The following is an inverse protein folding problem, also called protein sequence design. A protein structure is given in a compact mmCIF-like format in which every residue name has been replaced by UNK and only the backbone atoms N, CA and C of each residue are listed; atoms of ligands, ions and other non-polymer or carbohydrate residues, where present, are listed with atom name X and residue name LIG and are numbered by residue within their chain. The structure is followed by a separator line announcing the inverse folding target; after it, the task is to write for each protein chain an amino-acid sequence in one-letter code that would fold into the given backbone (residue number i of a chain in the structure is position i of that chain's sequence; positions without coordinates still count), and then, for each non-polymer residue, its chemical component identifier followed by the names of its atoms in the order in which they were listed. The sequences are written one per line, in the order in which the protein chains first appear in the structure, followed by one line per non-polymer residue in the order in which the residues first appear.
data_IF_031170769651
#
_entry.id   IF_031170769651
#
_cell.length_a   1.000
_cell.length_b   1.000
_cell.length_c   1.000
_cell.angle_alpha   90.00
_cell.angle_beta   90.00
_cell.angle_gamma   90.00
#
_symmetry.space_group_name_H-M   'P 1'
#
loop_
_entity.id
_entity.type
_entity.pdbx_description
1 polymer ?
#
# COMPACT_ATOMS: atom_id res chain seq x y z
N UNK A 1 -62.63 24.34 66.79
CA UNK A 1 -63.58 25.47 65.81
C UNK A 1 -62.74 25.54 64.33
N UNK A 2 -63.36 25.44 63.32
CA UNK A 2 -63.08 25.70 62.21
C UNK A 2 -64.36 26.47 61.19
N UNK A 3 -64.12 26.91 60.31
CA UNK A 3 -63.54 27.54 59.11
C UNK A 3 -63.89 28.69 58.68
N UNK A 4 -63.43 29.63 57.21
CA UNK A 4 -63.90 28.99 55.77
C UNK A 4 -62.68 29.47 55.24
N UNK A 5 -62.63 28.90 53.81
CA UNK A 5 -61.93 29.00 52.35
C UNK A 5 -62.38 30.43 51.64
N UNK A 6 -61.90 30.70 51.04
CA UNK A 6 -62.04 31.36 49.78
C UNK A 6 -60.96 30.95 48.48
N UNK A 7 -61.65 30.19 47.62
CA UNK A 7 -61.52 29.46 46.05
C UNK A 7 -60.82 30.58 44.66
N UNK A 8 -60.54 29.88 43.64
CA UNK A 8 -59.59 29.98 42.52
C UNK A 8 -60.36 30.84 41.20
N UNK A 9 -59.61 31.34 40.30
CA UNK A 9 -59.17 30.30 38.83
C UNK A 9 -57.92 30.65 38.40
N UNK A 10 -58.01 30.06 37.38
CA UNK A 10 -56.61 30.58 35.87
C UNK A 10 -55.92 29.12 35.26
N UNK A 11 -56.52 28.61 34.90
CA UNK A 11 -55.56 27.86 33.92
C UNK A 11 -54.89 28.97 32.84
N UNK A 12 -53.70 28.91 32.68
CA UNK A 12 -52.73 29.47 31.50
C UNK A 12 -51.46 29.14 30.65
N UNK A 13 -51.83 27.87 29.52
CA UNK A 13 -51.18 27.59 29.08
C UNK A 13 -50.28 28.36 28.60
N UNK A 14 -49.16 28.61 28.35
CA UNK A 14 -48.48 29.26 26.75
C UNK A 14 -46.81 28.75 27.03
N UNK A 15 -45.96 28.42 26.45
CA UNK A 15 -44.82 28.73 25.79
C UNK A 15 -43.59 28.90 26.51
N UNK A 16 -42.94 28.08 26.56
CA UNK A 16 -41.48 28.10 26.87
C UNK A 16 -40.97 28.41 25.75
N UNK A 17 -40.35 30.14 25.85
CA UNK A 17 -39.88 30.64 25.12
C UNK A 17 -38.33 30.12 24.81
N UNK A 18 -37.87 29.92 23.72
CA UNK A 18 -36.31 29.67 23.03
C UNK A 18 -35.72 30.93 23.58
N UNK A 19 -34.63 30.88 24.34
CA UNK A 19 -33.40 31.74 23.90
C UNK A 19 -32.22 30.12 24.09
N UNK A 20 -32.22 29.24 23.20
CA UNK A 20 -30.95 28.67 22.64
C UNK A 20 -30.04 29.76 21.68
N UNK A 21 -28.76 30.69 22.60
CA UNK A 21 -27.62 30.98 22.09
C UNK A 21 -27.03 29.62 21.25
N UNK A 22 -26.53 30.47 19.84
CA UNK A 22 -25.27 29.47 19.39
C UNK A 22 -25.13 28.70 18.82
N UNK A 23 -26.09 28.37 17.65
CA UNK A 23 -25.91 27.32 16.53
C UNK A 23 -24.91 27.85 15.90
N UNK A 24 -23.59 27.30 16.40
CA UNK A 24 -22.66 26.57 15.50
C UNK A 24 -22.00 25.30 15.50
N UNK A 25 -22.84 24.05 16.42
CA UNK A 25 -22.29 23.25 16.23
C UNK A 25 -22.37 22.30 14.80
N UNK A 26 -20.95 22.67 14.24
CA UNK A 26 -20.63 21.56 12.74
C UNK A 26 -19.65 20.62 13.39
N UNK A 27 -20.83 19.59 14.40
CA UNK A 27 -20.31 18.25 14.38
C UNK A 27 -20.08 17.51 12.76
N UNK A 28 -19.35 17.99 12.49
CA UNK A 28 -18.57 17.04 11.30
C UNK A 28 -18.60 15.50 12.12
N UNK A 29 -19.64 15.09 11.17
CA UNK A 29 -19.97 13.47 11.94
C UNK A 29 -18.32 13.10 11.45
N UNK A 30 -17.44 12.34 12.62
CA UNK A 30 -16.12 11.61 12.45
C UNK A 30 -16.71 10.60 11.67
N UNK A 31 -16.19 10.13 10.16
CA UNK A 31 -16.47 9.14 9.92
C UNK A 31 -15.46 8.25 10.97
N UNK A 32 -16.41 7.44 11.19
CA UNK A 32 -15.58 6.14 11.47
C UNK A 32 -14.41 5.31 10.86
N UNK A 33 -13.20 4.44 11.51
CA UNK A 33 -12.32 4.19 10.30
C UNK A 33 -13.11 3.45 9.50
N UNK A 34 -13.15 4.13 8.52
CA UNK A 34 -13.30 3.39 6.88
C UNK A 34 -12.57 2.58 6.42
N UNK A 35 -11.60 1.40 7.23
CA UNK A 35 -10.24 0.79 6.81
C UNK A 35 -10.55 0.00 5.27
N UNK A 36 -10.20 0.97 4.27
CA UNK A 36 -10.07 0.34 2.77
C UNK A 36 -9.40 -0.70 3.11
N UNK A 37 -9.98 -2.05 1.93
CA UNK A 37 -9.00 -3.22 1.47
C UNK A 37 -7.48 -3.18 1.51
N UNK A 38 -6.87 -3.81 1.99
CA UNK A 38 -5.53 -4.01 1.53
C UNK A 38 -4.86 -2.91 2.60
N UNK A 39 -5.38 -2.03 3.54
CA UNK A 39 -4.68 -1.93 4.76
C UNK A 39 -4.69 -2.55 5.95
N UNK A 40 -3.80 -2.32 6.44
CA UNK A 40 -3.63 -3.66 8.03
C UNK A 40 -2.64 -2.67 9.21
N UNK A 41 -3.04 -3.07 10.55
CA UNK A 41 -1.84 -2.68 11.63
C UNK A 41 -0.84 -3.21 11.08
N UNK A 42 0.89 -2.31 11.04
CA UNK A 42 1.86 -2.43 10.17
C UNK A 42 1.99 -3.75 12.26
N UNK A 43 3.03 -4.67 12.05
CA UNK A 43 3.33 -5.17 13.76
C UNK A 43 4.74 -4.21 13.35
N UNK A 44 5.23 -3.97 12.36
CA UNK A 44 6.65 -3.34 12.66
C UNK A 44 6.45 -1.74 13.04
N UNK A 45 4.94 -0.89 13.23
CA UNK A 45 5.16 1.17 13.29
C UNK A 45 3.93 1.11 13.71
N UNK A 46 3.47 0.29 15.23
CA UNK A 46 3.26 0.73 16.04
C UNK A 46 1.54 0.36 15.91
N UNK A 47 1.17 -0.67 14.99
CA UNK A 47 -0.37 -0.81 14.66
C UNK A 47 -0.75 0.12 13.38
N UNK A 48 -0.20 1.35 13.09
CA UNK A 48 -0.30 2.17 12.18
C UNK A 48 -0.62 1.28 10.85
N UNK A 49 -2.27 1.91 10.27
CA UNK A 49 -2.42 1.50 8.99
C UNK A 49 -1.51 1.68 8.09
N UNK A 50 -0.97 0.93 7.61
CA UNK A 50 0.10 0.80 6.18
C UNK A 50 -0.27 -0.46 4.97
N UNK A 51 0.24 0.29 3.83
CA UNK A 51 0.51 -0.95 2.90
C UNK A 51 1.43 -0.71 2.42
N UNK A 52 2.05 -2.04 2.04
CA UNK A 52 2.83 -2.49 1.11
C UNK A 52 3.13 -2.48 -0.33
N UNK A 53 3.85 -1.91 -1.30
CA UNK A 53 4.63 -2.00 -2.50
C UNK A 53 5.21 -3.05 -2.91
N UNK A 54 5.20 -4.27 -3.53
CA UNK A 54 5.97 -4.77 -3.88
C UNK A 54 5.74 -4.21 -5.36
N UNK A 55 7.31 -4.41 -5.38
CA UNK A 55 8.03 -4.19 -6.98
C UNK A 55 9.09 -5.33 -7.55
N UNK A 56 8.61 -5.19 -8.95
CA UNK A 56 10.06 -5.81 -9.70
C UNK A 56 10.21 -5.35 -10.56
N UNK A 57 11.94 -5.29 -10.94
CA UNK A 57 11.98 -4.40 -12.01
C UNK A 57 13.53 -5.22 -12.90
N UNK A 58 13.88 -4.30 -13.82
CA UNK A 58 15.21 -5.28 -14.84
C UNK A 58 16.41 -4.59 -14.06
N UNK A 59 17.26 -5.00 -14.67
CA UNK A 59 18.73 -5.00 -13.83
C UNK A 59 19.16 -3.14 -14.09
N UNK A 60 18.14 -2.52 -14.56
CA UNK A 60 18.23 -1.69 -14.83
C UNK A 60 17.33 -0.36 -13.98
N UNK A 61 16.40 -1.02 -13.73
CA UNK A 61 15.26 -0.32 -12.78
C UNK A 61 14.05 0.09 -13.51
N UNK A 62 14.21 -0.66 -14.57
CA UNK A 62 12.70 -0.57 -15.43
C UNK A 62 11.78 -1.75 -14.65
N UNK A 63 10.82 -0.89 -14.14
CA UNK A 63 9.44 -1.75 -13.12
C UNK A 63 8.58 -2.50 -14.46
N UNK A 64 8.68 -3.93 -14.23
CA UNK A 64 7.92 -4.61 -14.80
C UNK A 64 6.58 -5.22 -14.52
N UNK A 65 6.66 -5.27 -12.89
CA UNK A 65 5.34 -5.45 -12.23
C UNK A 65 5.00 -4.93 -10.47
N UNK A 66 3.73 -4.22 -10.52
CA UNK A 66 3.86 -3.88 -9.07
C UNK A 66 2.49 -4.45 -8.84
N UNK A 67 2.52 -4.45 -7.27
CA UNK A 67 1.26 -5.10 -6.53
C UNK A 67 0.83 -4.46 -5.07
N UNK A 68 0.07 -4.56 -4.38
CA UNK A 68 0.04 -3.20 -3.66
C UNK A 68 -0.48 -4.68 -2.12
N UNK A 69 -0.44 -5.06 -0.74
CA UNK A 69 -0.88 -5.66 -0.06
C UNK A 69 -1.21 -4.42 1.08
N UNK A 70 -1.57 -4.89 2.62
CA UNK A 70 -1.87 -4.93 3.70
C UNK A 70 -0.57 -4.54 4.25
N UNK A 71 -0.49 -4.02 5.06
CA UNK A 71 0.87 -3.73 6.20
C UNK A 71 1.41 -4.50 7.48
N UNK A 72 -0.13 -5.69 7.29
CA UNK A 72 0.12 -6.90 7.98
C UNK A 72 0.37 -7.90 7.21
N UNK A 73 0.47 -7.99 6.04
CA UNK A 73 0.95 -9.08 5.06
C UNK A 73 2.26 -9.77 5.37
N UNK A 74 2.96 -10.62 4.99
CA UNK A 74 4.10 -10.68 5.37
C UNK A 74 4.45 -11.04 4.00
N UNK A 75 5.94 -10.01 3.54
CA UNK A 75 6.19 -9.85 2.02
C UNK A 75 6.57 -11.23 1.20
N UNK A 76 7.07 -12.25 2.28
CA UNK A 76 7.39 -13.61 1.64
C UNK A 76 6.20 -14.17 0.63
N UNK A 77 5.36 -14.00 0.96
CA UNK A 77 4.02 -14.47 0.52
C UNK A 77 3.97 -13.71 -0.84
N UNK A 78 4.09 -12.53 -1.46
CA UNK A 78 4.14 -11.44 -2.77
C UNK A 78 4.90 -11.96 -3.85
N UNK A 79 5.85 -13.35 -3.35
CA UNK A 79 7.01 -13.23 -4.18
C UNK A 79 6.29 -13.80 -5.46
N UNK A 80 5.58 -14.75 -5.04
CA UNK A 80 5.16 -15.43 -6.65
C UNK A 80 3.74 -15.14 -7.25
N UNK A 81 2.94 -14.42 -6.58
CA UNK A 81 1.94 -13.52 -7.50
C UNK A 81 2.81 -12.30 -8.08
N UNK A 82 3.88 -11.99 -7.27
CA UNK A 82 4.43 -10.73 -8.59
C UNK A 82 5.17 -11.37 -9.39
N UNK A 83 5.82 -12.37 -9.41
CA UNK A 83 5.93 -12.91 -10.30
C UNK A 83 5.26 -12.98 -11.74
N UNK A 84 4.53 -13.57 -11.00
CA UNK A 84 3.12 -14.10 -12.28
C UNK A 84 2.66 -12.53 -12.46
N UNK A 85 2.31 -11.64 -12.36
CA UNK A 85 1.89 -10.74 -12.74
C UNK A 85 3.72 -9.70 -13.90
N UNK A 86 4.57 -10.26 -14.17
CA UNK A 86 4.97 -9.36 -15.43
C UNK A 86 4.27 -10.41 -16.47
N UNK A 87 4.64 -9.02 -17.12
CA UNK A 87 3.74 -9.33 -18.53
C UNK A 87 4.65 -9.79 -19.80
N UNK A 88 4.04 -10.48 -20.92
CA UNK A 88 4.85 -10.95 -21.68
C UNK A 88 5.50 -10.29 -22.57
N UNK A 89 6.74 -9.71 -22.44
CA UNK A 89 7.66 -8.51 -22.84
C UNK A 89 8.25 -9.05 -24.31
N UNK A 90 7.79 -8.60 -25.38
CA UNK A 90 8.32 -9.08 -26.61
C UNK A 90 9.31 -7.68 -27.14
N UNK A 91 10.21 -7.98 -28.14
CA UNK A 91 11.11 -7.22 -28.15
C UNK A 91 12.20 -7.85 -29.03
N UNK A 92 12.66 -9.28 -28.69
CA UNK A 92 13.62 -9.94 -29.05
C UNK A 92 13.08 -11.43 -30.21
N UNK A 93 14.11 -11.51 -31.05
CA UNK A 93 13.45 -12.73 -32.01
C UNK A 93 13.11 -13.97 -31.14
N UNK A 94 11.78 -14.95 -31.27
CA UNK A 94 11.40 -15.41 -30.33
C UNK A 94 10.73 -15.56 -29.54
N UNK A 95 10.14 -16.43 -28.66
CA UNK A 95 8.74 -16.69 -27.35
C UNK A 95 9.45 -15.49 -26.60
N UNK A 96 7.89 -14.10 -26.26
CA UNK A 96 8.35 -13.56 -25.43
C UNK A 96 8.63 -13.87 -23.59
N UNK A 97 9.54 -12.90 -23.08
CA UNK A 97 9.49 -13.63 -21.94
C UNK A 97 8.64 -12.96 -21.07
N UNK A 98 8.55 -13.43 -20.08
CA UNK A 98 8.04 -13.17 -18.61
C UNK A 98 8.87 -13.87 -17.56
N UNK A 99 9.62 -14.25 -17.51
CA UNK A 99 10.54 -14.80 -16.31
C UNK A 99 11.89 -14.52 -16.61
N UNK A 100 12.28 -14.08 -15.37
CA UNK A 100 13.81 -13.81 -15.35
C UNK A 100 13.93 -15.00 -15.31
N UNK A 101 15.71 -14.90 -15.67
CA UNK A 101 16.67 -16.03 -15.50
C UNK A 101 17.42 -16.20 -14.30
N UNK A 102 17.24 -14.79 -13.75
CA UNK A 102 17.74 -14.92 -12.32
C UNK A 102 17.03 -13.41 -11.56
N UNK A 103 16.89 -14.39 -10.21
CA UNK A 103 16.03 -13.21 -9.20
C UNK A 103 17.21 -13.07 -8.40
N UNK A 104 16.93 -11.46 -7.88
CA UNK A 104 17.39 -10.98 -6.57
C UNK A 104 16.62 -10.27 -5.74
N UNK A 105 16.97 -10.92 -4.41
CA UNK A 105 15.49 -10.25 -3.31
C UNK A 105 16.73 -10.41 -1.91
N UNK A 106 15.51 -9.52 -1.43
CA UNK A 106 16.24 -9.12 0.20
C UNK A 106 16.52 -10.65 0.97
N UNK A 107 17.31 -10.55 2.00
CA UNK A 107 17.00 -11.81 2.94
C UNK A 107 15.90 -11.68 3.74
N UNK A 108 14.75 -11.11 3.61
CA UNK A 108 13.21 -11.48 3.92
C UNK A 108 12.79 -12.10 3.32
N UNK A 109 13.15 -12.78 1.88
CA UNK A 109 12.68 -13.89 1.19
C UNK A 109 13.58 -14.62 1.29
N UNK A 110 14.53 -14.95 2.33
CA UNK A 110 14.73 -16.25 2.25
C UNK A 110 13.93 -17.36 2.71
N UNK A 111 13.46 -18.44 2.37
CA UNK A 111 12.61 -19.78 2.74
C UNK A 111 13.46 -20.55 1.86
N UNK A 112 13.67 -22.06 1.97
CA UNK A 112 13.24 -23.07 1.17
C UNK A 112 12.54 -23.29 0.13
N UNK A 113 11.65 -22.82 0.63
CA UNK A 113 9.78 -23.23 0.22
C UNK A 113 10.38 -22.48 -1.65
N UNK A 114 10.60 -21.36 -1.14
CA UNK A 114 10.54 -19.79 -2.19
C UNK A 114 11.82 -20.41 -3.30
N UNK A 115 12.68 -20.26 -2.71
CA UNK A 115 14.08 -21.16 -3.44
C UNK A 115 13.50 -22.37 -4.46
N UNK A 116 12.98 -23.40 -3.98
CA UNK A 116 12.15 -24.55 -4.68
C UNK A 116 11.25 -23.92 -5.52
N UNK A 117 10.72 -23.48 -5.04
CA UNK A 117 9.37 -22.41 -6.56
C UNK A 117 9.94 -21.98 -7.31
N UNK A 118 11.16 -21.54 -7.37
CA UNK A 118 11.59 -20.58 -8.22
C UNK A 118 13.03 -20.84 -8.94
N UNK A 119 13.43 -22.12 -8.45
CA UNK A 119 14.34 -23.56 -9.60
C UNK A 119 13.13 -24.37 -10.25
N UNK A 120 12.32 -25.08 -9.83
CA UNK A 120 11.18 -25.51 -10.71
C UNK A 120 10.84 -24.13 -11.42
N UNK A 121 10.52 -23.22 -11.54
CA UNK A 121 10.21 -22.30 -12.47
C UNK A 121 11.39 -22.24 -13.83
N UNK A 122 12.90 -22.76 -13.27
CA UNK A 122 13.56 -22.30 -13.99
C UNK A 122 14.73 -21.48 -13.87
N UNK A 123 14.46 -20.44 -12.89
CA UNK A 123 14.14 -19.49 -12.31
C UNK A 123 15.95 -19.36 -10.76
N UNK A 124 16.93 -18.92 -11.24
CA UNK A 124 18.17 -18.72 -10.79
C UNK A 124 17.92 -18.00 -9.22
N UNK A 125 17.56 -18.23 -8.00
CA UNK A 125 17.67 -17.41 -6.56
C UNK A 125 18.69 -17.15 -6.10
N UNK A 126 19.07 -15.62 -6.46
CA UNK A 126 20.00 -14.60 -5.53
C UNK A 126 19.63 -13.79 -4.30
N UNK A 127 19.18 -14.88 -3.21
CA UNK A 127 18.41 -14.29 -2.08
C UNK A 127 19.66 -14.25 -0.90
N UNK A 128 19.77 -13.59 -0.36
CA UNK A 128 20.80 -13.36 0.76
C UNK A 128 20.44 -14.86 2.10
N UNK A 129 21.08 -15.28 2.72
CA UNK A 129 20.71 -15.83 3.31
C UNK A 129 20.61 -15.62 4.98
N UNK A 130 19.98 -15.90 5.45
CA UNK A 130 19.69 -15.67 7.28
C UNK A 130 20.68 -15.95 7.73
N UNK A 131 20.98 -15.34 8.99
CA UNK A 131 21.84 -15.88 9.85
C UNK A 131 23.73 -15.87 9.20
N UNK A 132 23.88 -15.15 8.36
CA UNK A 132 25.39 -15.30 7.33
C UNK A 132 25.53 -13.80 8.00
N UNK A 133 26.86 -13.53 7.40
CA UNK A 133 27.32 -12.02 7.94
C UNK A 133 27.08 -10.99 6.26
N UNK A 134 26.89 -10.12 6.65
CA UNK A 134 26.59 -9.21 5.56
C UNK A 134 28.11 -9.04 4.55
N UNK A 135 27.75 -9.99 3.31
CA UNK A 135 28.50 -9.45 2.21
C UNK A 135 28.13 -8.95 1.24
N UNK A 136 28.62 -8.08 0.73
CA UNK A 136 29.00 -6.95 -0.21
C UNK A 136 28.07 -6.96 -1.58
N UNK A 137 28.36 -8.42 -1.35
CA UNK A 137 27.43 -8.87 -2.72
C UNK A 137 25.83 -8.55 -3.38
N UNK A 138 25.05 -8.24 -2.53
CA UNK A 138 23.66 -7.83 -2.86
C UNK A 138 23.67 -6.19 -3.02
N UNK A 139 24.39 -5.09 -2.17
CA UNK A 139 24.44 -4.19 -2.27
C UNK A 139 24.24 -3.59 -3.49
N UNK A 140 25.18 -3.76 -4.52
CA UNK A 140 25.35 -3.48 -5.86
C UNK A 140 24.04 -3.32 -6.88
N UNK A 141 23.21 -4.62 -6.36
CA UNK A 141 22.03 -5.18 -7.13
C UNK A 141 20.52 -4.31 -6.29
N UNK A 142 20.88 -4.00 -4.95
CA UNK A 142 20.04 -3.32 -4.20
C UNK A 142 19.37 -2.21 -4.42
N UNK A 143 20.61 -1.86 -4.63
CA UNK A 143 20.81 -0.41 -4.94
C UNK A 143 19.74 0.21 -6.21
N UNK A 144 19.72 -0.61 -7.26
CA UNK A 144 18.41 -0.81 -8.32
C UNK A 144 17.37 -0.67 -7.91
N UNK A 145 16.76 -1.52 -6.87
CA UNK A 145 15.72 -1.30 -6.81
C UNK A 145 15.25 -0.57 -5.40
N UNK A 146 16.03 0.14 -4.94
CA UNK A 146 15.99 1.05 -3.83
C UNK A 146 15.75 2.50 -4.67
N UNK A 147 16.43 2.73 -5.76
CA UNK A 147 16.69 3.66 -6.78
C UNK A 147 15.15 3.90 -6.96
N UNK A 148 14.34 2.61 -7.97
CA UNK A 148 13.33 2.45 -8.90
C UNK A 148 12.13 3.01 -7.55
N UNK A 149 11.94 2.52 -6.26
CA UNK A 149 11.35 2.82 -4.99
C UNK A 149 11.25 4.45 -4.91
N UNK A 150 12.75 5.17 -4.89
CA UNK A 150 12.64 6.40 -4.98
C UNK A 150 12.07 7.06 -5.41
N UNK A 151 12.01 6.92 -6.92
CA UNK A 151 11.52 7.21 -7.57
C UNK A 151 9.98 7.26 -7.93
N UNK A 152 9.44 6.38 -7.77
CA UNK A 152 8.44 5.41 -7.35
C UNK A 152 7.71 6.67 -6.09
N UNK A 153 8.41 6.64 -4.66
CA UNK A 153 7.57 8.06 -3.91
C UNK A 153 8.18 9.41 -4.24
N UNK A 154 8.58 9.72 -5.86
CA UNK A 154 8.84 11.12 -5.97
C UNK A 154 7.49 11.21 -5.96
N UNK A 155 6.36 10.95 -6.95
CA UNK A 155 5.46 11.15 -6.66
C UNK A 155 4.32 10.83 -5.18
N UNK A 156 4.42 11.90 -4.58
CA UNK A 156 4.32 12.28 -3.42
C UNK A 156 3.35 11.83 -2.68
N UNK A 157 1.86 11.87 -3.60
CA UNK A 157 0.60 10.54 -3.59
C UNK A 157 0.98 8.88 -3.38
N UNK A 158 1.69 8.52 -3.47
CA UNK A 158 2.29 7.49 -3.49
C UNK A 158 2.91 6.84 -2.16
N UNK A 159 3.88 8.02 -1.38
CA UNK A 159 4.63 8.11 -0.50
C UNK A 159 3.24 7.24 0.66
N UNK A 160 2.51 8.95 0.65
CA UNK A 160 1.81 8.98 1.69
C UNK A 160 0.20 7.78 1.29
N UNK A 161 -0.33 7.53 1.81
CA UNK A 161 -1.63 6.58 1.00
C UNK A 161 -3.05 7.49 1.23
N UNK A 162 -3.47 8.20 0.76
CA UNK A 162 -4.71 9.04 1.09
C UNK A 162 -6.16 8.06 0.48
N UNK A 163 -5.87 7.09 -0.67
CA UNK A 163 -6.95 6.35 -1.09
C UNK A 163 -7.21 5.66 -0.06
N UNK A 164 -9.00 5.53 0.48
CA UNK A 164 -9.31 4.40 0.94
C UNK A 164 -9.15 3.07 0.23
N UNK A 165 -9.15 3.29 -0.97
CA UNK A 165 -9.48 1.86 -2.04
C UNK A 165 -8.66 1.76 -2.75
N UNK A 166 -8.39 0.28 -2.68
CA UNK A 166 -7.13 -0.27 -2.99
C UNK A 166 -6.90 -0.55 -4.58
N UNK A 167 -7.43 -0.24 -5.10
CA UNK A 167 -7.94 -0.42 -6.61
C UNK A 167 -7.08 0.88 -7.01
N UNK A 168 -7.89 1.85 -6.68
CA UNK A 168 -7.53 2.98 -6.71
C UNK A 168 -6.08 3.15 -6.55
N UNK A 169 -5.47 2.98 -5.54
CA UNK A 169 -3.72 3.09 -5.30
C UNK A 169 -3.11 2.86 -5.92
N UNK A 170 -3.57 0.99 -6.35
CA UNK A 170 -3.09 0.31 -7.13
C UNK A 170 -2.47 0.95 -9.01
N UNK A 171 -3.75 1.33 -8.94
CA UNK A 171 -3.95 1.90 -10.56
C UNK A 171 -3.00 3.41 -10.52
N UNK A 172 -2.86 4.35 -9.35
CA UNK A 172 -2.08 5.75 -9.41
C UNK A 172 -0.42 5.04 -9.14
N UNK A 173 -0.14 3.75 -8.95
CA UNK A 173 1.14 2.61 -8.78
C UNK A 173 1.39 2.47 -10.02
N UNK A 174 0.51 2.19 -10.58
CA UNK A 174 0.91 0.88 -12.24
C UNK A 174 0.93 2.89 -13.48
N UNK A 175 -0.16 4.09 -12.81
CA UNK A 175 0.51 5.06 -13.40
C UNK A 175 1.72 5.58 -13.54
N UNK A 176 2.33 5.45 -12.13
CA UNK A 176 3.45 6.26 -11.72
C UNK A 176 4.75 5.05 -12.50
N UNK A 177 4.63 3.98 -12.54
CA UNK A 177 5.47 2.66 -13.46
C UNK A 177 5.14 3.41 -14.67
N UNK A 178 4.18 3.45 -15.08
CA UNK A 178 3.98 3.86 -16.39
C UNK A 178 4.69 5.20 -16.98
N UNK A 179 4.45 6.24 -15.94
CA UNK A 179 5.52 7.44 -16.43
C UNK A 179 6.83 7.07 -16.46
N UNK A 180 7.65 6.28 -15.32
CA UNK A 180 8.70 6.20 -15.15
C UNK A 180 9.57 5.43 -16.38
N UNK A 181 8.29 4.19 -17.10
CA UNK A 181 9.63 3.25 -18.43
C UNK A 181 8.45 4.20 -19.38
N UNK A 182 8.22 5.63 -19.87
CA UNK A 182 8.03 6.40 -20.77
C UNK A 182 9.19 7.64 -20.58
N UNK A 183 9.83 7.76 -19.61
CA UNK A 183 10.92 9.17 -19.65
C UNK A 183 11.93 8.06 -19.82
N UNK A 184 12.02 6.76 -19.60
CA UNK A 184 13.34 6.03 -20.08
C UNK A 184 12.86 5.49 -21.38
N UNK A 185 12.08 5.50 -22.29
CA UNK A 185 11.95 5.27 -23.43
C UNK A 185 12.60 6.70 -23.98
N UNK A 186 11.95 7.89 -23.54
CA UNK A 186 12.15 9.04 -24.09
C UNK A 186 13.87 9.28 -24.06
N UNK A 187 14.79 8.78 -23.17
CA UNK A 187 16.02 8.97 -23.38
C UNK A 187 16.73 8.24 -23.65
N UNK A 188 16.45 6.82 -24.25
CA UNK A 188 16.98 5.50 -24.78
C UNK A 188 17.17 5.64 -26.45
N UNK A 189 16.91 6.86 -27.17
CA UNK A 189 16.78 7.24 -28.97
C UNK A 189 17.26 8.54 -28.48
#
# INVERSE_FOLDING_TARGET
MAPPARSPPGRAAQGRSARHEGLRDRRLAHPGPERGAHTGPSPVDRARPGSKHHLIVDRHGTPLAVTLTGGNRHDVTQLTPLLEAIPRIRGLRGRPRHRPGRLFADRGYDYDKYRRILRTRGITPKIARRGVPHGSGLGKTRWVIERTFAWLHQFKRLRTRYEIRADLHLGLLQLACNIICLRRLRTSF
#
